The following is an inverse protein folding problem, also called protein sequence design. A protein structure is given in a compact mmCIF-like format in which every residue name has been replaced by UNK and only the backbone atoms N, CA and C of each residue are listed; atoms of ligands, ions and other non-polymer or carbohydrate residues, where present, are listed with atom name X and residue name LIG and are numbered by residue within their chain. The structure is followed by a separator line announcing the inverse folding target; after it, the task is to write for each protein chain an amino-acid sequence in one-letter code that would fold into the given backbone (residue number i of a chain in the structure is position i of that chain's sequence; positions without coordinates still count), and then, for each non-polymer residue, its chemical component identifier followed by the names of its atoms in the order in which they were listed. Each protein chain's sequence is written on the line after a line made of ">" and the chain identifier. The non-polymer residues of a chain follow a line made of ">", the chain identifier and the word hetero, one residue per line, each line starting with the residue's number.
data_IF_369310081078
#
_entry.id   IF_369310081078
#
_cell.length_a   1.000
_cell.length_b   1.000
_cell.length_c   1.000
_cell.angle_alpha   90.00
_cell.angle_beta   90.00
_cell.angle_gamma   90.00
#
_symmetry.space_group_name_H-M   'P 1'
#
loop_
_entity.id
_entity.type
_entity.pdbx_description
1 polymer ?
#
# COMPACT_ATOMS: atom_id res chain seq x y z
N UNK A 1 -61.24 -35.06 -46.15
CA UNK A 1 -60.89 -33.79 -45.49
C UNK A 1 -60.91 -33.73 -44.28
N UNK A 2 -59.57 -34.02 -43.67
CA UNK A 2 -58.80 -34.31 -42.54
C UNK A 2 -58.28 -33.51 -41.53
N UNK A 3 -58.53 -32.54 -41.13
CA UNK A 3 -58.02 -31.66 -39.71
C UNK A 3 -57.42 -32.68 -38.65
N UNK A 4 -56.50 -32.62 -38.88
CA UNK A 4 -54.98 -33.09 -37.24
C UNK A 4 -54.01 -31.55 -37.12
N UNK A 5 -54.12 -30.69 -36.44
CA UNK A 5 -52.57 -29.69 -36.32
C UNK A 5 -52.38 -31.25 -35.09
N UNK A 6 -51.71 -31.27 -35.20
CA UNK A 6 -50.57 -31.48 -34.60
C UNK A 6 -49.77 -31.12 -32.96
N UNK A 7 -49.74 -31.25 -31.89
CA UNK A 7 -49.39 -30.18 -30.70
C UNK A 7 -47.97 -30.04 -31.15
N UNK A 8 -47.60 -28.58 -30.84
CA UNK A 8 -46.46 -28.43 -30.35
C UNK A 8 -46.02 -28.85 -29.46
N UNK A 9 -44.79 -29.50 -29.17
CA UNK A 9 -44.24 -29.83 -28.02
C UNK A 9 -42.96 -29.19 -27.08
N UNK A 10 -43.02 -29.14 -25.79
CA UNK A 10 -42.71 -28.01 -25.26
C UNK A 10 -40.94 -28.45 -25.20
N UNK A 11 -39.98 -28.05 -26.07
CA UNK A 11 -38.65 -28.96 -26.04
C UNK A 11 -37.65 -27.98 -26.33
N UNK A 12 -37.83 -26.70 -26.10
CA UNK A 12 -37.27 -25.67 -26.46
C UNK A 12 -36.40 -24.82 -25.22
N UNK A 13 -36.64 -24.96 -23.67
CA UNK A 13 -36.70 -24.56 -22.81
C UNK A 13 -35.32 -24.94 -21.79
N UNK A 14 -34.71 -26.29 -22.08
CA UNK A 14 -33.88 -26.53 -21.49
C UNK A 14 -32.46 -26.74 -21.95
N UNK A 15 -32.51 -26.46 -23.55
CA UNK A 15 -31.24 -26.46 -23.78
C UNK A 15 -30.06 -24.90 -24.10
N UNK A 16 -30.98 -23.91 -23.45
CA UNK A 16 -29.96 -22.95 -23.32
C UNK A 16 -29.32 -22.46 -21.86
N UNK A 17 -29.98 -22.99 -20.57
CA UNK A 17 -29.76 -22.76 -19.47
C UNK A 17 -28.09 -23.92 -19.00
N UNK A 18 -27.93 -24.23 -19.68
CA UNK A 18 -26.88 -24.71 -19.56
C UNK A 18 -25.57 -24.64 -20.00
N UNK A 19 -25.79 -23.89 -21.03
CA UNK A 19 -25.11 -22.82 -21.78
C UNK A 19 -24.69 -21.72 -21.61
N UNK A 20 -26.08 -21.27 -20.72
CA UNK A 20 -25.91 -19.88 -19.40
C UNK A 20 -25.51 -20.46 -18.61
N UNK A 21 -25.09 -21.63 -17.87
CA UNK A 21 -24.85 -21.55 -16.58
C UNK A 21 -23.13 -21.83 -16.92
N UNK A 22 -22.55 -22.82 -17.80
CA UNK A 22 -21.31 -22.50 -17.81
C UNK A 22 -20.85 -21.46 -18.47
N UNK A 23 -21.41 -20.34 -19.23
CA UNK A 23 -20.35 -19.09 -19.39
C UNK A 23 -20.38 -18.53 -18.12
N UNK A 24 -21.70 -18.51 -17.42
CA UNK A 24 -21.60 -17.29 -15.93
C UNK A 24 -20.36 -18.56 -14.87
N UNK A 25 -20.10 -19.69 -15.12
CA UNK A 25 -18.81 -20.33 -14.16
C UNK A 25 -17.71 -19.83 -14.68
N UNK A 26 -17.27 -19.93 -15.95
CA UNK A 26 -16.17 -19.19 -16.53
C UNK A 26 -15.96 -18.00 -16.27
N UNK A 27 -16.56 -17.22 -16.25
CA UNK A 27 -16.83 -15.48 -15.98
C UNK A 27 -16.50 -15.79 -14.67
N UNK A 28 -17.40 -16.38 -13.41
CA UNK A 28 -16.86 -16.22 -12.23
C UNK A 28 -15.53 -16.81 -11.81
N UNK A 29 -15.09 -17.58 -12.42
CA UNK A 29 -13.62 -18.53 -12.40
C UNK A 29 -12.24 -16.82 -12.68
N UNK A 30 -12.74 -16.23 -13.64
CA UNK A 30 -12.09 -15.49 -14.39
C UNK A 30 -11.96 -14.38 -13.37
N UNK A 31 -13.42 -13.71 -13.00
CA UNK A 31 -13.21 -12.91 -11.93
C UNK A 31 -12.90 -13.03 -10.56
N UNK A 32 -12.87 -14.51 -10.08
CA UNK A 32 -12.54 -14.68 -8.70
C UNK A 32 -10.40 -14.69 -8.95
N UNK A 33 -10.36 -15.41 -10.23
CA UNK A 33 -8.89 -15.39 -10.37
C UNK A 33 -8.31 -14.28 -10.59
N UNK A 34 -8.85 -13.14 -11.42
CA UNK A 34 -8.49 -11.52 -11.49
C UNK A 34 -8.10 -10.89 -9.78
N UNK A 35 -9.40 -11.10 -9.15
CA UNK A 35 -9.68 -10.79 -7.96
C UNK A 35 -8.25 -10.99 -6.69
N UNK A 36 -8.15 -12.77 -6.96
CA UNK A 36 -6.87 -13.05 -6.06
C UNK A 36 -5.91 -12.52 -6.55
N UNK A 37 -5.70 -12.38 -8.22
CA UNK A 37 -4.03 -11.59 -8.79
C UNK A 37 -4.11 -10.41 -7.89
N UNK A 38 -5.11 -9.63 -8.14
CA UNK A 38 -5.50 -7.96 -7.59
C UNK A 38 -5.08 -7.92 -6.36
N UNK A 39 -5.41 -8.92 -5.23
CA UNK A 39 -5.10 -8.80 -3.98
C UNK A 39 -3.99 -9.40 -3.42
N UNK A 40 -3.06 -10.41 -4.41
CA UNK A 40 -2.11 -10.45 -3.79
C UNK A 40 -0.62 -9.39 -4.72
N UNK A 41 -1.29 -9.03 -5.76
CA UNK A 41 -0.61 -7.86 -6.22
C UNK A 41 -0.64 -6.73 -6.02
N UNK A 42 -1.72 -5.90 -4.94
CA UNK A 42 -2.39 -5.10 -4.17
C UNK A 42 -1.21 -5.22 -2.85
N UNK A 43 -1.18 -6.38 -2.16
CA UNK A 43 -0.22 -6.79 -0.78
C UNK A 43 0.76 -6.93 -0.75
N UNK A 44 1.11 -7.69 -2.35
CA UNK A 44 3.05 -7.53 -2.89
C UNK A 44 2.76 -5.83 -3.07
N UNK A 45 2.59 -4.63 -2.21
CA UNK A 45 3.74 -3.84 -1.80
C UNK A 45 5.28 -3.79 -3.04
N UNK A 46 5.72 -3.46 -3.87
CA UNK A 46 6.36 -3.74 -4.13
C UNK A 46 8.15 -3.86 -3.57
N UNK A 47 8.40 -4.89 -3.70
CA UNK A 47 9.74 -5.59 -2.72
C UNK A 47 10.85 -4.85 -2.78
N UNK A 48 10.80 -3.65 -2.81
CA UNK A 48 11.68 -2.41 -2.95
C UNK A 48 11.35 -1.63 -1.63
N UNK A 49 12.12 -1.53 -1.11
CA UNK A 49 12.12 -0.48 0.02
C UNK A 49 12.02 1.04 -0.49
N UNK A 50 11.49 1.95 -0.09
CA UNK A 50 11.48 3.52 -0.15
C UNK A 50 13.31 3.54 -0.67
N UNK A 51 13.45 4.60 -1.37
CA UNK A 51 14.72 5.18 -1.93
C UNK A 51 15.56 4.08 -1.99
N UNK A 52 15.47 2.69 -2.14
CA UNK A 52 16.34 1.50 -2.54
C UNK A 52 16.88 1.07 -1.15
N UNK A 53 16.04 1.55 -0.16
CA UNK A 53 16.72 0.84 1.37
C UNK A 53 16.23 -0.66 1.18
N UNK A 54 17.50 -1.36 1.38
CA UNK A 54 17.86 -2.80 1.81
C UNK A 54 16.26 -3.67 2.15
N UNK A 55 15.68 -3.32 3.23
CA UNK A 55 14.77 -3.82 4.13
C UNK A 55 13.73 -3.06 4.92
N UNK A 56 12.97 -3.44 5.41
CA UNK A 56 12.11 -2.32 5.67
C UNK A 56 12.37 -2.09 7.27
N UNK A 57 13.39 -2.21 7.93
CA UNK A 57 13.98 -1.47 9.34
C UNK A 57 14.93 -0.15 9.21
N UNK A 58 15.58 -0.64 7.56
CA UNK A 58 16.69 0.64 6.97
C UNK A 58 15.41 1.86 6.82
N UNK A 59 14.81 0.94 5.77
CA UNK A 59 13.47 1.94 5.83
C UNK A 59 12.69 3.00 6.63
N UNK A 60 12.33 2.27 8.09
CA UNK A 60 11.41 2.71 8.96
C UNK A 60 13.29 3.81 9.71
N UNK A 61 13.85 3.11 9.68
CA UNK A 61 14.62 4.37 10.39
C UNK A 61 15.20 5.34 9.35
N UNK A 62 15.22 5.30 8.09
CA UNK A 62 15.25 6.10 7.24
C UNK A 62 13.87 7.64 7.14
N UNK A 63 12.77 6.90 7.28
CA UNK A 63 11.79 7.61 7.45
C UNK A 63 11.70 8.27 9.01
N UNK A 64 11.84 7.44 9.86
CA UNK A 64 12.11 8.21 10.87
C UNK A 64 13.50 9.28 11.04
N UNK A 65 14.07 9.66 10.53
CA UNK A 65 15.58 10.28 10.39
C UNK A 65 14.91 11.48 9.65
N UNK A 66 14.13 11.41 8.63
CA UNK A 66 13.29 12.53 7.83
C UNK A 66 12.36 13.37 8.58
N UNK A 67 11.88 12.48 9.41
CA UNK A 67 10.31 12.98 10.03
C UNK A 67 11.34 14.17 11.42
N UNK A 68 12.42 13.72 12.08
CA UNK A 68 13.18 14.22 12.58
C UNK A 68 13.66 15.41 12.24
N UNK A 69 14.22 15.25 11.50
CA UNK A 69 15.59 16.50 10.65
C UNK A 69 14.56 17.66 9.99
N UNK A 70 12.89 17.46 9.66
CA UNK A 70 12.44 18.40 9.30
C UNK A 70 11.54 18.89 10.41
N UNK A 71 11.44 18.57 11.05
CA UNK A 71 11.09 18.77 12.81
C UNK A 71 11.55 18.71 13.91
N UNK A 72 13.02 19.26 14.18
CA UNK A 72 13.77 18.79 15.55
C UNK A 72 12.98 19.38 16.58
N UNK A 73 12.20 20.21 16.64
CA UNK A 73 11.78 20.72 17.51
C UNK A 73 10.40 19.74 18.32
N UNK A 74 9.97 19.62 19.28
CA UNK A 74 8.67 19.46 20.07
C UNK A 74 7.33 20.09 19.43
N UNK A 75 6.97 19.51 18.33
CA UNK A 75 5.51 19.55 17.92
C UNK A 75 4.47 19.88 18.52
N UNK A 76 3.43 20.23 17.73
CA UNK A 76 1.71 20.34 18.84
C UNK A 76 1.62 19.19 18.58
N UNK A 77 0.74 18.58 19.77
CA UNK A 77 0.03 17.68 19.59
C UNK A 77 -0.96 17.68 18.71
N UNK A 78 -1.75 16.19 17.75
CA UNK A 78 -1.90 16.11 16.68
C UNK A 78 -1.50 16.97 15.32
N UNK A 79 0.41 17.45 15.35
CA UNK A 79 1.14 17.27 14.30
C UNK A 79 0.79 16.04 13.10
N UNK A 80 0.87 16.07 12.03
CA UNK A 80 1.03 14.94 11.16
C UNK A 80 2.55 14.28 11.18
N UNK A 81 3.32 15.54 11.25
CA UNK A 81 5.07 15.17 11.34
C UNK A 81 5.30 14.26 12.59
N UNK A 82 4.44 14.11 13.64
CA UNK A 82 4.80 13.83 15.14
C UNK A 82 4.33 12.48 14.77
N UNK A 83 3.17 12.15 13.84
CA UNK A 83 2.70 10.79 13.71
C UNK A 83 2.86 10.16 13.00
N UNK A 84 3.44 10.67 11.88
CA UNK A 84 4.39 10.12 10.88
C UNK A 84 6.06 9.49 11.83
N UNK A 85 6.53 10.65 12.70
CA UNK A 85 7.22 9.88 13.32
C UNK A 85 7.24 8.94 14.32
N UNK A 86 5.96 9.12 15.43
CA UNK A 86 5.44 7.82 16.51
C UNK A 86 5.03 6.44 15.42
N UNK A 87 4.50 6.97 14.35
CA UNK A 87 4.18 5.63 13.15
C UNK A 87 5.67 4.98 13.13
N UNK A 88 6.86 4.98 12.68
CA UNK A 88 8.05 5.03 12.09
C UNK A 88 8.68 4.30 13.27
N UNK A 89 8.70 4.51 14.39
CA UNK A 89 9.45 4.84 15.90
C UNK A 89 8.55 3.60 15.97
N UNK A 90 7.42 3.27 16.15
CA UNK A 90 6.57 1.85 16.78
C UNK A 90 6.82 0.79 15.59
N UNK A 91 7.03 0.76 14.16
CA UNK A 91 6.91 -0.04 13.49
C UNK A 91 8.66 -0.55 13.65
N UNK A 92 9.37 -0.14 14.05
CA UNK A 92 11.02 -0.33 13.81
C UNK A 92 10.85 -1.05 15.34
N UNK A 93 10.54 -0.65 16.22
CA UNK A 93 10.50 -0.96 17.29
C UNK A 93 9.61 -3.04 17.19
N UNK A 94 8.70 -3.03 16.59
CA UNK A 94 7.97 -3.92 16.40
C UNK A 94 8.68 -5.15 15.68
N UNK A 95 9.51 -4.98 14.31
CA UNK A 95 10.25 -5.44 13.66
C UNK A 95 11.47 -6.41 14.69
N UNK A 96 11.63 -6.14 15.88
CA UNK A 96 12.64 -6.41 16.97
C UNK A 96 14.14 -6.43 16.97
N UNK A 97 14.33 -5.43 16.04
CA UNK A 97 15.84 -5.30 15.62
C UNK A 97 16.63 -4.08 16.66
N UNK A 98 17.48 -4.43 16.48
CA UNK A 98 18.44 -3.21 17.23
C UNK A 98 18.11 -1.93 16.35
N UNK A 99 17.21 -0.90 17.50
CA UNK A 99 16.38 0.69 17.01
C UNK A 99 17.67 1.44 16.76
N UNK A 100 18.59 1.02 17.45
CA UNK A 100 20.31 1.95 17.04
C UNK A 100 20.53 2.08 16.01
N UNK A 101 20.99 0.70 15.78
CA UNK A 101 21.65 0.11 14.27
C UNK A 101 20.48 0.55 13.29
N UNK A 102 19.10 0.37 13.71
CA UNK A 102 18.33 1.03 12.25
C UNK A 102 18.38 2.11 12.06
N UNK A 103 18.28 3.35 13.17
CA UNK A 103 18.10 4.43 13.18
C UNK A 103 19.63 4.69 12.64
N UNK A 104 20.62 4.17 12.74
CA UNK A 104 22.18 4.76 12.45
C UNK A 104 22.12 4.68 10.66
N UNK A 105 21.73 3.37 10.46
CA UNK A 105 21.99 3.06 8.85
C UNK A 105 20.93 4.04 8.63
N UNK A 106 19.65 4.05 9.14
CA UNK A 106 18.51 5.10 8.09
C UNK A 106 19.22 6.88 8.11
N UNK A 107 20.15 6.90 9.06
CA UNK A 107 20.13 8.53 9.37
C UNK A 107 21.21 8.36 8.20
N UNK A 108 22.82 7.56 8.36
CA UNK A 108 23.63 7.55 7.44
C UNK A 108 23.32 7.84 5.78
N UNK A 109 22.04 6.91 5.33
CA UNK A 109 21.52 7.03 4.15
C UNK A 109 20.88 8.51 4.16
N UNK A 110 19.94 8.75 4.91
CA UNK A 110 19.60 10.64 4.65
C UNK A 110 20.86 11.43 4.17
N UNK A 111 21.53 11.01 5.18
CA UNK A 111 22.85 12.25 5.11
C UNK A 111 23.34 11.79 3.10
N UNK A 112 23.88 10.85 2.92
CA UNK A 112 24.24 10.78 1.45
C UNK A 112 22.99 11.42 0.72
N UNK A 113 21.42 10.87 0.53
CA UNK A 113 20.80 11.55 -0.45
C UNK A 113 20.69 13.24 -0.03
N UNK A 114 20.58 13.55 1.10
CA UNK A 114 20.63 15.25 1.43
C UNK A 114 22.13 16.17 0.31
N UNK A 115 23.41 15.00 0.57
CA UNK A 115 24.62 15.94 0.02
C UNK A 115 24.06 15.26 -1.55
N UNK A 116 23.67 14.25 -2.06
CA UNK A 116 23.18 14.50 -3.51
C UNK A 116 22.03 15.54 -3.98
N UNK A 117 21.52 15.77 -3.10
CA UNK A 117 20.60 17.34 -2.95
C UNK A 117 20.94 18.17 -3.86
N UNK A 118 22.48 18.62 -3.73
CA UNK A 118 23.36 19.87 -3.99
C UNK A 118 22.88 21.28 -3.68
N UNK A 119 22.27 20.82 -2.10
CA UNK A 119 21.74 22.29 -1.74
C UNK A 119 20.38 22.65 -1.50
N UNK A 120 19.32 21.57 -2.30
CA UNK A 120 17.74 21.56 -2.22
C UNK A 120 17.57 20.47 -1.09
N UNK A 121 17.88 20.66 0.06
CA UNK A 121 18.05 19.80 1.14
C UNK A 121 16.51 19.58 1.64
N UNK A 122 16.40 21.05 1.70
CA UNK A 122 14.07 21.16 1.88
C UNK A 122 13.49 21.21 1.50
N UNK A 123 13.62 21.17 0.21
CA UNK A 123 12.60 20.38 -1.12
C UNK A 123 12.65 18.90 -0.86
N UNK A 124 14.30 18.26 -0.56
CA UNK A 124 14.38 16.58 -0.89
C UNK A 124 13.11 16.20 0.54
N UNK A 125 13.54 17.10 1.32
CA UNK A 125 13.10 16.59 2.80
C UNK A 125 11.80 16.67 2.39
N UNK A 126 11.16 17.71 2.29
CA UNK A 126 9.74 17.53 2.19
C UNK A 126 8.89 16.81 1.01
N UNK A 127 9.78 16.41 -0.01
CA UNK A 127 8.88 15.55 -0.80
C UNK A 127 9.31 14.08 -0.27
N UNK A 128 10.45 13.76 0.55
CA UNK A 128 10.61 12.36 1.39
C UNK A 128 9.91 11.86 2.35
N UNK A 129 9.52 12.89 3.24
CA UNK A 129 8.25 12.67 4.01
C UNK A 129 7.19 12.41 3.41
N UNK A 130 6.49 13.27 2.26
CA UNK A 130 5.35 12.91 1.68
C UNK A 130 5.23 11.52 1.31
N UNK A 131 6.38 11.23 0.74
CA UNK A 131 6.73 9.07 0.29
C UNK A 131 6.79 8.31 1.48
N UNK A 132 7.23 9.11 2.60
CA UNK A 132 7.00 8.00 3.89
C UNK A 132 5.97 8.31 4.29
N UNK A 133 4.71 9.17 4.72
CA UNK A 133 3.96 8.77 4.95
C UNK A 133 2.85 7.99 4.40
N UNK A 134 3.22 8.43 3.07
CA UNK A 134 2.29 7.42 2.04
C UNK A 134 2.25 6.10 2.28
N UNK A 135 3.38 5.77 2.33
CA UNK A 135 4.01 4.26 2.45
C UNK A 135 3.75 3.74 3.93
N UNK A 136 3.57 4.86 4.92
CA UNK A 136 2.88 3.88 6.52
C UNK A 136 1.33 3.91 6.02
N UNK A 137 0.70 4.95 5.36
CA UNK A 137 -0.75 4.54 5.08
C UNK A 137 -1.01 3.58 4.28
N UNK A 138 -0.21 3.25 3.46
CA UNK A 138 -0.23 1.63 2.82
C UNK A 138 -0.14 0.42 4.23
N UNK A 139 1.22 0.78 5.00
CA UNK A 139 1.39 -0.52 6.07
C UNK A 139 -0.32 0.06 7.61
N UNK A 140 -1.15 1.10 7.18
CA UNK A 140 -2.43 0.56 8.19
C UNK A 140 -1.78 1.74 9.04
N UNK A 141 -1.01 2.93 8.68
CA UNK A 141 -0.97 3.94 9.97
C UNK A 141 -2.45 5.22 9.65
N UNK A 142 -2.65 5.60 10.37
CA UNK A 142 -3.91 6.14 10.52
C UNK A 142 -3.27 7.79 11.31
N UNK A 143 -3.84 8.77 10.69
CA UNK A 143 -3.39 10.63 10.88
C UNK A 143 -4.47 11.07 11.52
N UNK A 144 -4.72 11.32 12.81
CA UNK A 144 -5.60 12.38 13.40
C UNK A 144 -5.42 13.73 12.91
N UNK A 145 -4.08 14.41 12.16
CA UNK A 145 -4.19 15.44 11.50
C UNK A 145 -4.98 15.35 10.02
N UNK A 146 -5.44 14.44 9.54
CA UNK A 146 -6.50 14.46 8.51
C UNK A 146 -7.37 14.55 8.84
N UNK A 147 -8.25 14.69 9.84
CA UNK A 147 -9.63 14.18 10.50
C UNK A 147 -10.51 15.48 11.02
N UNK A 148 -8.90 16.44 11.86
CA UNK A 148 -9.20 17.45 12.08
C UNK A 148 -9.32 18.99 11.08
N UNK A 149 -9.11 17.99 9.86
CA UNK A 149 -8.73 19.83 8.85
C UNK A 149 -10.09 20.04 8.22
#
# INVERSE_FOLDING_TARGET
>A
MGMRKAAQGPARLFGQSVRGILGLGAVLVIVAGLFIKLTVDQFAAPAGGLFGTPDARVEAGYCLSVAQDISPAVQLPGSYIREARGFWQRRLVDQGGDLAGGVAVGRARLARDILRARGRTREWLEFTMSECSYKALSHGAWFQAFDDS
#
